data_IF_966817403283
#
_entry.id   IF_966817403283
#
_cell.length_a   1.000
_cell.length_b   1.000
_cell.length_c   1.000
_cell.angle_alpha   90.00
_cell.angle_beta   90.00
_cell.angle_gamma   90.00
#
_symmetry.space_group_name_H-M   'P 1'
#
loop_
_entity.id
_entity.type
_entity.pdbx_description
1 polymer ?
#
# COMPACT_ATOMS: atom_id res chain seq x y z
N UNK A 1 -21.94 -16.64 -0.50
CA UNK A 1 -21.87 -16.65 -1.82
C UNK A 1 -22.66 -15.19 -2.63
N UNK A 2 -22.75 -14.35 -1.93
CA UNK A 2 -23.58 -13.39 -2.40
C UNK A 2 -22.59 -11.74 -3.11
N UNK A 3 -21.42 -12.31 -3.50
CA UNK A 3 -20.07 -10.71 -3.51
C UNK A 3 -19.88 -11.04 -4.90
N UNK A 4 -20.36 -12.29 -5.96
CA UNK A 4 -19.32 -12.48 -6.90
C UNK A 4 -17.70 -13.43 -6.49
N UNK A 5 -17.14 -14.09 -7.58
CA UNK A 5 -16.54 -14.83 -7.29
C UNK A 5 -15.17 -14.78 -6.17
N UNK A 6 -13.72 -15.52 -6.04
CA UNK A 6 -13.30 -15.59 -5.02
C UNK A 6 -11.87 -14.56 -5.34
N UNK A 7 -12.17 -14.21 -7.36
CA UNK A 7 -10.74 -13.33 -7.25
C UNK A 7 -10.81 -12.01 -7.24
N UNK A 8 -11.83 -11.51 -7.02
CA UNK A 8 -11.76 -9.89 -5.81
C UNK A 8 -11.55 -10.07 -4.46
N UNK A 9 -11.68 -11.26 -3.63
CA UNK A 9 -11.46 -11.44 -2.45
C UNK A 9 -9.80 -11.32 -2.39
N UNK A 10 -9.25 -12.13 -3.47
CA UNK A 10 -7.69 -12.44 -3.93
C UNK A 10 -7.10 -11.10 -3.71
N UNK A 11 -7.76 -10.60 -5.16
CA UNK A 11 -7.18 -9.04 -5.23
C UNK A 11 -6.98 -8.26 -3.96
N UNK A 12 -8.33 -8.14 -3.56
CA UNK A 12 -8.23 -7.23 -2.16
C UNK A 12 -7.07 -7.55 -0.98
N UNK A 13 -6.91 -8.94 -0.84
CA UNK A 13 -6.13 -9.55 0.24
C UNK A 13 -4.65 -9.24 -0.41
N UNK A 14 -4.11 -9.41 -1.16
CA UNK A 14 -3.06 -9.30 -1.77
C UNK A 14 -3.02 -8.01 -2.15
N UNK A 15 -3.53 -7.09 -2.48
CA UNK A 15 -3.64 -5.61 -2.20
C UNK A 15 -3.48 -5.12 -0.33
N UNK A 16 -4.20 -5.52 0.45
CA UNK A 16 -3.73 -4.89 1.86
C UNK A 16 -2.48 -5.37 2.38
N UNK A 17 -1.94 -6.68 2.09
CA UNK A 17 -0.52 -7.25 2.44
C UNK A 17 0.13 -6.27 1.30
N UNK A 18 0.51 -5.88 0.31
CA UNK A 18 1.01 -5.18 -0.04
C UNK A 18 1.21 -3.95 -0.11
N UNK A 19 0.12 -3.37 0.59
CA UNK A 19 -0.02 -2.02 1.50
C UNK A 19 0.92 -2.16 2.61
N UNK A 20 0.66 -3.43 3.62
CA UNK A 20 1.40 -3.27 4.75
C UNK A 20 2.88 -3.77 4.43
N UNK A 21 3.06 -3.97 3.73
CA UNK A 21 4.71 -4.37 3.06
C UNK A 21 5.31 -3.01 2.30
N UNK A 22 4.78 -2.38 1.78
CA UNK A 22 5.00 -0.75 1.15
C UNK A 22 5.48 -0.03 2.20
N UNK A 23 4.47 -0.07 3.06
CA UNK A 23 4.56 1.09 4.41
C UNK A 23 5.51 0.35 5.37
N UNK A 24 5.87 -0.64 5.74
CA UNK A 24 6.92 -1.31 6.32
C UNK A 24 8.42 -1.15 5.61
N UNK A 25 8.76 -1.71 4.27
CA UNK A 25 9.65 -1.35 3.85
C UNK A 25 9.99 0.45 3.43
N UNK A 26 9.05 1.19 3.27
CA UNK A 26 9.46 2.79 3.20
C UNK A 26 9.59 3.23 4.70
N UNK A 27 8.86 2.66 5.72
CA UNK A 27 9.29 3.47 6.91
C UNK A 27 10.92 2.91 7.37
N UNK A 28 11.26 1.23 7.07
CA UNK A 28 12.69 0.67 7.61
C UNK A 28 13.79 1.52 6.31
N UNK A 29 13.19 1.39 5.22
CA UNK A 29 14.63 2.55 4.17
C UNK A 29 14.20 3.65 4.21
N UNK A 30 13.20 4.50 4.37
CA UNK A 30 13.03 5.69 4.08
C UNK A 30 13.38 6.71 5.21
N UNK A 31 13.52 6.06 6.72
CA UNK A 31 14.02 6.84 7.68
C UNK A 31 15.67 6.58 7.91
N UNK A 32 16.17 6.16 6.76
CA UNK A 32 17.85 6.30 6.86
C UNK A 32 18.08 7.39 6.03
N UNK A 33 17.01 7.59 5.22
CA UNK A 33 17.29 9.41 4.16
C UNK A 33 16.90 10.77 4.39
N UNK A 34 17.96 11.42 4.80
CA UNK A 34 17.56 12.64 5.37
C UNK A 34 17.27 13.42 4.71
N UNK A 35 16.74 13.21 3.19
CA UNK A 35 15.79 13.58 3.02
C UNK A 35 14.57 13.47 2.54
N UNK A 36 14.03 13.67 4.02
CA UNK A 36 12.44 13.53 4.48
C UNK A 36 11.40 14.79 4.08
N UNK A 37 10.66 14.60 3.40
CA UNK A 37 9.69 15.80 3.31
C UNK A 37 8.12 15.27 3.89
N UNK A 38 7.86 16.50 4.25
CA UNK A 38 6.16 16.36 5.20
C UNK A 38 4.81 15.90 3.32
N UNK A 39 4.34 14.96 3.62
CA UNK A 39 3.69 14.57 2.50
C UNK A 39 2.46 15.71 2.14
N UNK A 40 1.86 16.10 2.82
CA UNK A 40 1.33 17.19 3.44
C UNK A 40 1.40 18.54 2.42
N UNK A 41 2.63 19.47 3.00
CA UNK A 41 3.41 20.76 2.83
C UNK A 41 4.73 20.37 1.78
N UNK A 42 5.24 19.16 1.51
CA UNK A 42 6.44 19.27 0.94
C UNK A 42 7.66 20.09 1.58
N UNK A 43 7.31 20.24 2.95
CA UNK A 43 8.45 21.14 3.95
C UNK A 43 9.24 20.20 4.52
N UNK A 44 11.29 20.61 4.63
CA UNK A 44 11.87 19.32 5.25
C UNK A 44 11.43 19.31 6.30
N UNK A 45 11.55 17.47 6.80
CA UNK A 45 10.99 17.09 8.38
C UNK A 45 12.52 16.34 9.21
N UNK A 46 12.67 16.17 10.03
CA UNK A 46 13.43 15.28 10.42
C UNK A 46 13.17 13.52 9.58
N UNK A 47 13.87 13.00 9.73
CA UNK A 47 13.88 11.46 8.82
C UNK A 47 12.81 10.93 9.82
N UNK A 48 12.10 9.96 9.73
CA UNK A 48 11.30 9.28 10.73
C UNK A 48 10.32 10.22 11.28
N UNK A 49 10.42 11.20 10.57
CA UNK A 49 8.66 12.04 11.14
C UNK A 49 7.24 11.18 10.54
N UNK A 50 6.66 11.11 11.23
CA UNK A 50 4.97 10.53 11.23
C UNK A 50 4.62 11.19 9.51
N UNK A 51 4.45 10.49 8.74
CA UNK A 51 3.51 11.49 7.45
C UNK A 51 5.12 11.97 6.68
N UNK A 52 6.14 11.58 6.94
CA UNK A 52 7.33 12.19 6.30
C UNK A 52 7.48 11.04 4.87
N UNK A 53 8.08 11.66 3.93
CA UNK A 53 8.44 10.64 2.70
C UNK A 53 9.69 11.40 2.22
N UNK A 54 10.49 10.37 2.08
CA UNK A 54 12.02 10.24 1.00
C UNK A 54 11.38 9.60 -0.21
N UNK A 55 13.21 10.17 -1.07
CA UNK A 55 13.03 9.35 -2.45
C UNK A 55 13.47 7.78 -2.03
N UNK A 56 14.17 7.46 -1.04
CA UNK A 56 14.65 6.16 -0.99
C UNK A 56 13.47 5.29 -0.68
N UNK A 57 12.46 6.08 0.32
CA UNK A 57 11.35 5.56 0.92
C UNK A 57 10.49 4.79 0.19
N UNK A 58 9.86 6.42 -0.77
CA UNK A 58 8.99 5.82 -1.89
C UNK A 58 9.19 4.58 -2.82
N UNK A 59 10.64 4.53 -3.29
CA UNK A 59 11.43 4.08 -4.15
C UNK A 59 10.86 2.40 -3.43
N UNK A 60 11.32 2.51 -1.73
CA UNK A 60 11.14 1.08 -1.11
C UNK A 60 9.80 0.11 -1.23
N UNK A 61 8.95 1.64 -1.51
CA UNK A 61 7.69 1.10 -0.74
C UNK A 61 6.85 0.34 -2.50
N UNK A 62 7.44 1.11 -3.29
CA UNK A 62 6.98 0.75 -4.94
C UNK A 62 7.34 -0.77 -4.51
N UNK A 63 9.24 -1.20 -4.34
CA UNK A 63 9.53 -2.67 -4.34
C UNK A 63 8.76 -3.61 -3.17
N UNK A 64 8.30 -2.76 -2.41
CA UNK A 64 7.54 -3.63 -1.39
C UNK A 64 6.21 -4.24 -1.74
N UNK A 65 5.64 -3.36 -2.62
CA UNK A 65 3.78 -3.70 -2.90
C UNK A 65 4.81 -4.18 -4.36
N UNK A 66 5.59 -4.41 -5.36
CA UNK A 66 6.23 -5.14 -6.43
C UNK A 66 6.02 -6.77 -5.61
N UNK A 67 7.36 -6.82 -4.77
CA UNK A 67 8.03 -8.15 -4.02
C UNK A 67 5.99 -9.15 -3.69
N UNK A 68 5.05 -8.58 -3.38
CA UNK A 68 4.14 -9.04 -3.28
C UNK A 68 3.48 -9.25 -4.34
N UNK A 69 3.24 -8.20 -5.22
CA UNK A 69 2.34 -8.64 -6.94
C UNK A 69 3.08 -9.63 -6.79
N UNK A 70 4.25 -10.04 -7.52
CA UNK A 70 5.16 -11.09 -7.78
C UNK A 70 4.58 -12.14 -7.04
N UNK A 71 5.04 -12.73 -5.54
CA UNK A 71 4.30 -13.92 -4.88
C UNK A 71 3.06 -13.95 -5.80
N UNK A 72 1.85 -13.22 -5.41
CA UNK A 72 0.22 -12.90 -5.84
C UNK A 72 0.31 -13.90 -7.08
N UNK A 73 1.03 -12.72 -7.65
CA UNK A 73 0.83 -13.33 -9.35
C UNK A 73 1.15 -14.63 -9.87
N UNK A 74 2.42 -15.12 -8.70
CA UNK A 74 3.07 -16.46 -9.43
C UNK A 74 1.99 -17.54 -8.43
N UNK A 75 1.53 -17.38 -7.50
CA UNK A 75 0.65 -17.97 -6.75
C UNK A 75 -0.73 -18.31 -7.69
N UNK A 76 -1.32 -17.52 -8.15
CA UNK A 76 -3.02 -17.04 -8.59
C UNK A 76 -2.17 -18.13 -10.04
N UNK A 77 -1.44 -17.77 -10.72
CA UNK A 77 -0.88 -18.80 -12.02
C UNK A 77 -1.52 -20.07 -12.03
N UNK A 78 -1.22 -20.73 -10.74
CA UNK A 78 -0.90 -22.01 -10.05
C UNK A 78 -2.53 -22.62 -10.62
N UNK A 79 -3.03 -21.55 -9.98
CA UNK A 79 -4.68 -22.07 -10.08
C UNK A 79 -5.39 -21.56 -11.20
N UNK A 80 -4.84 -20.67 -12.09
CA UNK A 80 -5.48 -20.73 -13.41
C UNK A 80 -7.05 -19.77 -13.07
N UNK A 81 -6.58 -18.81 -12.76
CA UNK A 81 -7.89 -17.44 -12.53
C UNK A 81 -7.66 -17.39 -13.95
N UNK A 82 -9.16 -16.49 -13.87
CA UNK A 82 -9.75 -15.15 -14.84
C UNK A 82 -8.62 -14.04 -15.07
N UNK A 83 -8.53 -13.48 -14.26
CA UNK A 83 -7.99 -12.04 -14.47
C UNK A 83 -6.49 -12.38 -15.12
N UNK A 84 -6.00 -11.58 -15.67
CA UNK A 84 -4.71 -11.07 -16.74
C UNK A 84 -4.03 -11.31 -15.88
N UNK A 85 -2.79 -11.70 -15.77
CA UNK A 85 -1.69 -11.63 -14.74
C UNK A 85 -0.52 -10.11 -15.01
N UNK A 86 -0.44 -9.73 -15.66
CA UNK A 86 -0.07 -8.17 -15.98
C UNK A 86 -1.05 -7.65 -15.59
N UNK A 87 -2.26 -7.77 -15.29
CA UNK A 87 -3.46 -6.52 -14.62
C UNK A 87 -3.04 -6.94 -12.99
N UNK A 88 -3.07 -8.22 -12.36
CA UNK A 88 -2.86 -8.30 -11.16
C UNK A 88 -1.69 -8.16 -10.85
N UNK A 89 -0.44 -8.02 -11.50
CA UNK A 89 0.79 -7.35 -10.93
C UNK A 89 0.14 -5.84 -10.50
N UNK A 90 0.18 -5.41 -11.75
CA UNK A 90 -0.28 -3.75 -12.12
C UNK A 90 -1.24 -3.41 -10.91
N UNK A 91 -1.95 -3.90 -10.84
CA UNK A 91 -2.91 -3.30 -9.44
C UNK A 91 -2.54 -3.43 -8.24
N UNK A 92 -1.97 -5.07 -7.31
CA UNK A 92 -1.21 -5.14 -6.60
C UNK A 92 -0.06 -4.41 -6.01
N UNK A 93 0.86 -4.18 -7.47
CA UNK A 93 1.97 -2.71 -7.01
C UNK A 93 1.17 -1.57 -6.72
N UNK A 94 0.52 -1.11 -8.09
CA UNK A 94 -0.11 0.16 -7.43
C UNK A 94 -0.55 0.39 -6.38
N UNK A 95 -1.96 -0.41 -5.83
CA UNK A 95 -2.47 -0.13 -4.28
C UNK A 95 -1.67 -0.16 -3.29
N UNK A 96 -0.82 -1.07 -3.86
CA UNK A 96 0.32 -1.33 -2.47
C UNK A 96 0.92 0.22 -2.05
N UNK A 97 1.38 0.86 -3.28
CA UNK A 97 1.93 2.06 -3.78
C UNK A 97 1.69 2.97 -2.49
N UNK A 98 0.37 3.09 -3.58
CA UNK A 98 -0.80 4.40 -3.10
C UNK A 98 -1.32 4.28 -1.66
N UNK A 99 -1.54 3.04 -1.28
CA UNK A 99 -2.07 2.53 0.42
C UNK A 99 -0.94 3.03 1.37
N UNK A 100 0.46 3.16 0.66
CA UNK A 100 1.57 3.06 2.14
C UNK A 100 1.38 4.84 1.87
N UNK A 101 1.02 5.73 0.72
CA UNK A 101 0.43 6.93 0.87
C UNK A 101 -0.69 8.18 2.09
N UNK A 102 -1.69 6.74 1.80
CA UNK A 102 -2.62 7.21 2.61
C UNK A 102 -2.13 6.95 4.04
N UNK A 103 -1.59 5.69 4.40
CA UNK A 103 -0.96 6.00 5.81
C UNK A 103 0.00 6.89 6.02
N UNK A 104 0.61 7.78 5.14
CA UNK A 104 1.80 8.94 5.38
C UNK A 104 0.22 10.10 5.67
N UNK A 105 -0.45 10.27 4.99
CA UNK A 105 -1.53 11.21 4.82
C UNK A 105 -1.92 11.10 6.21
N UNK A 106 -2.76 9.87 6.69
CA UNK A 106 -3.20 9.85 7.98
C UNK A 106 -2.29 10.28 8.91
N UNK A 107 -1.21 9.88 9.05
CA UNK A 107 0.02 9.83 10.30
C UNK A 107 0.27 11.41 10.47
N UNK A 108 0.40 11.92 9.14
CA UNK A 108 0.41 13.88 8.93
C UNK A 108 -0.57 14.36 9.70
N UNK A 109 -2.11 13.92 9.28
CA UNK A 109 -3.06 14.23 9.85
C UNK A 109 -3.73 13.77 11.21
N UNK A 110 -3.72 12.95 11.81
CA UNK A 110 -4.50 12.38 13.02
C UNK A 110 -3.46 11.71 14.04
N UNK A 111 -2.46 11.11 13.27
CA UNK A 111 -1.28 10.61 14.48
C UNK A 111 -0.45 11.59 15.22
N UNK A 112 0.15 12.57 14.38
CA UNK A 112 0.59 13.39 14.87
C UNK A 112 0.56 14.48 15.95
N UNK A 113 -1.34 14.89 15.64
CA UNK A 113 -2.02 15.83 16.74
C UNK A 113 -2.78 14.58 17.65
N UNK A 114 -2.48 13.42 18.02
CA UNK A 114 -2.93 12.27 18.95
C UNK A 114 -4.42 11.96 18.95
N UNK A 115 -5.11 11.91 17.55
CA UNK A 115 -6.87 11.76 17.52
C UNK A 115 -6.38 10.21 17.69
N UNK A 116 -5.35 9.33 16.55
CA UNK A 116 -5.10 8.33 16.26
C UNK A 116 -4.04 7.51 16.88
N UNK A 117 -3.42 6.42 16.79
CA UNK A 117 -2.57 5.88 17.21
C UNK A 117 -1.85 4.87 15.75
N UNK A 118 -1.00 4.61 15.71
CA UNK A 118 -0.33 3.99 14.47
C UNK A 118 -0.96 2.91 13.96
N UNK A 119 -1.22 1.91 15.36
CA UNK A 119 -2.04 0.87 14.62
C UNK A 119 -3.23 1.18 14.31
N UNK A 120 -3.89 1.77 14.36
CA UNK A 120 -5.39 2.79 13.64
C UNK A 120 -4.83 2.96 12.53
N UNK A 121 -3.81 3.73 12.03
CA UNK A 121 -3.09 4.31 11.14
C UNK A 121 -3.16 3.33 9.67
N UNK A 122 -2.14 2.62 10.27
CA UNK A 122 -2.05 0.91 9.52
C UNK A 122 -3.13 0.37 9.03
N UNK A 123 -4.14 0.28 10.10
CA UNK A 123 -5.45 -0.97 10.03
C UNK A 123 -6.28 -0.28 8.84
N UNK A 124 -6.30 1.50 8.82
CA UNK A 124 -7.19 2.24 8.10
C UNK A 124 -6.40 2.13 6.00
N UNK A 125 -4.65 2.11 6.31
CA UNK A 125 -4.18 2.01 5.09
C UNK A 125 -4.53 1.05 4.76
N UNK A 126 -4.48 -0.36 5.13
CA UNK A 126 -4.62 -1.85 4.49
C UNK A 126 -6.11 -1.80 4.09
N UNK A 127 -7.20 -1.20 5.11
CA UNK A 127 -8.90 -1.44 4.87
C UNK A 127 -8.70 -0.94 3.35
N UNK A 128 -8.08 0.95 3.04
CA UNK A 128 -7.81 1.34 2.35
C UNK A 128 -7.39 0.62 0.89
N UNK A 129 -6.53 -0.29 1.04
CA UNK A 129 -5.78 -1.34 -0.04
C UNK A 129 -6.58 -1.75 -0.46
N UNK A 130 -7.82 -2.74 0.22
CA UNK A 130 -9.23 -3.87 0.43
C UNK A 130 -10.17 -2.85 -0.71
N UNK A 131 -10.35 -1.63 -0.38
CA UNK A 131 -11.42 -1.39 -0.98
C UNK A 131 -11.00 -0.39 -2.62
N UNK A 132 -9.33 0.33 -2.46
CA UNK A 132 -9.15 0.50 -3.59
C UNK A 132 -8.78 -0.80 -4.90
N UNK A 133 -8.76 -1.89 -4.12
CA UNK A 133 -8.58 -3.39 -4.98
C UNK A 133 -10.31 -3.99 -5.13
N UNK A 134 -11.21 -3.62 -4.55
CA UNK A 134 -12.45 -3.37 -4.76
C UNK A 134 -12.88 -2.91 -5.94
N UNK A 135 -12.57 -1.92 -5.89
CA UNK A 135 -13.41 -0.68 -6.81
C UNK A 135 -12.48 -1.07 -7.96
N UNK A 136 -10.96 -1.52 -8.09
CA UNK A 136 -10.35 -1.79 -9.28
C UNK A 136 -10.97 -3.01 -10.35
N UNK A 137 -11.32 -3.87 -9.52
CA UNK A 137 -11.65 -5.70 -9.57
C UNK A 137 -12.99 -4.62 -11.15
N UNK A 138 -14.26 -4.33 -9.88
CA UNK A 138 -15.85 -3.61 -10.57
C UNK A 138 -15.61 -3.30 -11.34
N UNK A 139 -14.57 -2.41 -11.96
CA UNK A 139 -14.39 -1.02 -12.67
C UNK A 139 -13.47 -1.74 -14.03
N UNK A 140 -12.59 -2.13 -14.09
CA UNK A 140 -11.58 -2.99 -14.89
C UNK A 140 -11.25 -4.39 -15.22
N UNK A 141 -12.02 -5.54 -14.34
CA UNK A 141 -11.91 -6.69 -14.49
C UNK A 141 -13.29 -7.01 -14.41
#
# INVERSE_FOLDING_TARGET
FALGGPEWTYLAASASIAVASSDTLASEIGSLDPRTRSILNLEAVPAGTNGGMSVTGTFAAFFGGLLIAVMATTLYSIHGGTIPLISLMMFITVIGWLGCQVDSILGALLENEGYIGKHTVNFLATLSGALMAYLAYWRFL
#
